data_IF_872079792998
#
_entry.id   IF_872079792998
#
_cell.length_a   1.000
_cell.length_b   1.000
_cell.length_c   1.000
_cell.angle_alpha   90.00
_cell.angle_beta   90.00
_cell.angle_gamma   90.00
#
_symmetry.space_group_name_H-M   'P 1'
#
loop_
_entity.id
_entity.type
_entity.pdbx_description
1 polymer ?
#
# COMPACT_ATOMS: atom_id res chain seq x y z
N UNK A 1 -8.36 15.26 -4.16
CA UNK A 1 -7.35 15.09 -4.73
C UNK A 1 -6.82 13.33 -5.12
N UNK A 2 -6.75 12.23 -4.92
CA UNK A 2 -6.20 11.28 -4.56
C UNK A 2 -5.26 11.24 -5.97
N UNK A 3 -3.98 11.02 -4.96
CA UNK A 3 -2.61 11.19 -5.70
C UNK A 3 -2.24 9.42 -4.98
N UNK A 4 -1.17 8.90 -6.36
CA UNK A 4 -0.61 7.50 -6.69
C UNK A 4 0.78 7.80 -6.54
N UNK A 5 1.44 7.32 -5.89
CA UNK A 5 2.80 7.48 -5.68
C UNK A 5 3.40 6.00 -5.64
N UNK A 6 4.31 5.73 -6.38
CA UNK A 6 5.12 4.49 -6.52
C UNK A 6 6.74 4.81 -5.84
N UNK A 7 7.08 3.15 -4.77
CA UNK A 7 7.80 3.48 -3.85
C UNK A 7 9.00 2.28 -4.10
N UNK A 8 10.13 2.44 -3.67
CA UNK A 8 11.03 1.07 -3.42
C UNK A 8 10.11 -0.03 -2.55
N UNK A 9 10.68 -1.28 -2.76
CA UNK A 9 9.97 -2.16 -1.83
C UNK A 9 10.10 -2.04 -0.69
N UNK A 10 11.54 -1.76 -0.11
CA UNK A 10 11.99 -1.19 1.18
C UNK A 10 11.65 -0.55 2.10
N UNK A 11 10.91 0.49 1.27
CA UNK A 11 9.83 1.60 2.01
C UNK A 11 8.59 1.19 1.40
N UNK A 12 8.48 0.41 0.68
CA UNK A 12 6.72 -0.08 1.12
C UNK A 12 7.04 -0.88 1.98
N UNK A 13 7.93 -2.25 2.50
CA UNK A 13 8.19 -2.99 3.33
C UNK A 13 7.55 -2.64 5.38
N UNK A 14 8.66 -1.26 5.06
CA UNK A 14 8.44 -0.20 6.99
C UNK A 14 7.08 0.34 6.60
N UNK A 15 6.39 0.78 5.47
CA UNK A 15 4.89 1.45 5.20
C UNK A 15 4.09 0.46 5.89
N UNK A 16 4.54 -1.26 5.38
CA UNK A 16 2.99 -1.92 5.78
C UNK A 16 3.39 -2.72 7.16
N UNK A 17 4.92 -2.45 7.91
CA UNK A 17 4.99 -3.22 8.77
C UNK A 17 4.50 -1.46 10.25
N UNK A 18 4.53 -1.02 9.78
CA UNK A 18 3.66 0.20 10.97
C UNK A 18 2.01 0.39 10.63
N UNK A 19 1.66 -0.12 9.69
CA UNK A 19 0.17 0.00 9.13
C UNK A 19 -0.69 -1.43 9.74
N UNK A 20 -1.95 -0.88 9.85
CA UNK A 20 -2.78 -1.89 10.15
C UNK A 20 -3.75 -2.34 9.29
N UNK A 21 -3.48 -3.51 8.83
CA UNK A 21 -4.35 -4.17 7.72
C UNK A 21 -6.08 -4.00 7.95
N UNK A 22 -6.67 -3.47 7.37
CA UNK A 22 -7.98 -3.37 7.52
C UNK A 22 -8.68 -4.55 6.18
N UNK A 23 -8.42 -4.37 4.90
CA UNK A 23 -8.67 -5.47 4.56
C UNK A 23 -7.75 -5.74 3.15
N UNK A 24 -7.90 -6.89 2.69
CA UNK A 24 -6.59 -7.34 1.42
C UNK A 24 -7.65 -8.09 0.24
N UNK A 25 -7.25 -7.62 -0.65
CA UNK A 25 -8.28 -7.94 -2.06
C UNK A 25 -6.87 -8.29 -2.93
N UNK A 26 -7.27 -9.58 -3.62
CA UNK A 26 -6.51 -10.17 -4.53
C UNK A 26 -6.58 -10.04 -5.92
N UNK A 27 -6.37 -9.63 -6.90
CA UNK A 27 -6.40 -9.53 -8.58
C UNK A 27 -5.43 -10.02 -9.66
N UNK A 28 -5.75 -11.16 -9.88
CA UNK A 28 -4.60 -11.69 -10.22
C UNK A 28 -3.11 -11.98 -9.55
N UNK A 29 -2.35 -11.85 -9.50
CA UNK A 29 -0.96 -11.93 -9.05
C UNK A 29 -0.85 -10.56 -8.09
N UNK A 30 -1.42 -9.38 -8.39
CA UNK A 30 -1.37 -8.04 -7.65
C UNK A 30 -2.15 -8.63 -6.34
N UNK A 31 -1.74 -7.80 -5.43
CA UNK A 31 -2.20 -7.96 -3.77
C UNK A 31 -2.46 -6.09 -3.60
N UNK A 32 -4.28 -5.77 -3.23
CA UNK A 32 -4.21 -4.41 -2.89
C UNK A 32 -4.44 -4.26 -1.84
N UNK A 33 -3.68 -4.05 0.03
CA UNK A 33 -3.98 -3.94 0.64
C UNK A 33 -4.49 -2.69 1.42
N UNK A 34 -5.89 -2.34 1.76
CA UNK A 34 -6.20 -1.08 2.88
C UNK A 34 -6.03 -1.33 3.74
N UNK A 35 -5.26 -0.50 3.99
CA UNK A 35 -4.26 -0.15 5.28
C UNK A 35 -4.70 0.90 5.79
N UNK A 36 -4.54 1.21 7.56
CA UNK A 36 -4.52 2.38 8.39
C UNK A 36 -2.95 2.68 8.58
N UNK A 37 -2.66 3.80 8.76
CA UNK A 37 -1.13 4.40 8.97
C UNK A 37 -0.83 4.96 9.66
N UNK A 38 -0.43 5.11 11.25
CA UNK A 38 -0.55 5.75 12.36
C UNK A 38 -0.29 7.33 12.14
N UNK A 39 0.37 8.44 10.69
CA UNK A 39 0.88 9.22 10.11
C UNK A 39 0.24 9.59 9.01
N UNK A 40 0.22 8.79 8.06
CA UNK A 40 -0.24 8.90 6.31
C UNK A 40 -1.93 8.52 6.72
N UNK A 41 -2.99 8.18 7.31
CA UNK A 41 -4.02 8.26 7.36
C UNK A 41 -4.30 6.91 6.58
N UNK A 42 -5.81 6.74 5.99
CA UNK A 42 -6.07 5.49 5.14
C UNK A 42 -5.43 5.30 3.69
N UNK A 43 -4.44 4.01 3.59
CA UNK A 43 -4.13 3.90 2.85
C UNK A 43 -4.39 2.86 1.30
N UNK A 44 -4.23 2.40 0.03
CA UNK A 44 -4.43 1.42 -0.16
C UNK A 44 -2.39 1.20 -0.89
N UNK A 45 -2.13 0.13 -0.28
CA UNK A 45 -0.75 -0.63 -1.06
C UNK A 45 -0.76 -1.53 -1.85
N UNK A 46 -0.35 -1.82 -2.96
CA UNK A 46 -0.30 -2.52 -3.89
C UNK A 46 0.86 -3.07 -3.96
N UNK A 47 0.50 -4.19 -3.88
CA UNK A 47 2.15 -5.19 -3.99
C UNK A 47 1.53 -6.13 -5.46
N UNK A 48 2.57 -5.80 -6.32
CA UNK A 48 2.26 -6.18 -7.91
C UNK A 48 3.45 -7.61 -8.31
N UNK A 49 3.57 -8.24 -6.73
CA UNK A 49 4.68 -9.45 -7.00
C UNK A 49 6.27 -9.27 -7.34
N UNK A 50 6.66 -7.75 -8.10
CA UNK A 50 7.89 -7.29 -8.78
C UNK A 50 8.53 -6.81 -8.20
N UNK A 51 9.86 -6.32 -8.13
CA UNK A 51 10.67 -5.67 -6.90
C UNK A 51 10.46 -3.98 -7.12
N UNK A 52 8.76 -3.67 -7.33
CA UNK A 52 8.12 -2.52 -7.48
C UNK A 52 6.95 -2.68 -6.57
N UNK A 53 6.59 -1.62 -6.13
CA UNK A 53 5.23 -1.72 -5.45
C UNK A 53 4.57 0.15 -5.09
N UNK A 54 3.66 -0.31 -5.36
CA UNK A 54 2.92 1.55 -5.63
C UNK A 54 1.62 1.72 -3.84
N UNK A 55 1.61 2.98 -3.85
CA UNK A 55 0.79 3.34 -2.99
C UNK A 55 -0.37 4.18 -3.17
N UNK A 56 -2.15 4.29 -2.77
CA UNK A 56 -2.71 5.14 -3.17
C UNK A 56 -3.01 6.37 -2.22
N UNK A 57 -3.23 7.74 -1.41
CA UNK A 57 -3.49 7.98 -0.67
C UNK A 57 -4.68 8.49 -1.35
N UNK A 58 -5.56 8.15 0.16
CA UNK A 58 -7.63 8.31 -0.49
C UNK A 58 -7.96 9.71 0.70
N UNK A 59 -7.22 10.33 0.76
CA UNK A 59 -7.34 12.00 1.44
C UNK A 59 -8.95 12.99 0.58
#
# INVERSE_FOLDING_TARGET
MQQIQTIDLEDFADLYSESSIINTTRIGNTKLHTVTHPTRGNLILIDTGTSEAGFINLN
#
